data_IF_823990158698
#
_entry.id   IF_823990158698
#
_cell.length_a   1.000
_cell.length_b   1.000
_cell.length_c   1.000
_cell.angle_alpha   90.00
_cell.angle_beta   90.00
_cell.angle_gamma   90.00
#
_symmetry.space_group_name_H-M   'P 1'
#
loop_
_entity.id
_entity.type
_entity.pdbx_description
1 polymer ?
#
# COMPACT_ATOMS: atom_id res chain seq x y z
N UNK A 1 49.19 12.68 28.29
CA UNK A 1 48.13 13.34 28.32
C UNK A 1 47.36 13.12 27.47
N UNK A 2 46.48 12.24 27.68
CA UNK A 2 45.06 11.72 26.61
C UNK A 2 44.23 12.45 26.13
N UNK A 3 44.03 12.94 25.10
CA UNK A 3 42.48 13.88 24.69
C UNK A 3 41.55 13.15 24.46
N UNK A 4 40.53 13.62 25.43
CA UNK A 4 39.23 12.59 25.09
C UNK A 4 38.78 13.69 24.00
N UNK A 5 38.56 12.98 22.74
CA UNK A 5 37.22 13.74 21.50
C UNK A 5 35.86 14.05 22.53
N UNK A 6 35.76 15.17 22.69
CA UNK A 6 34.03 15.35 23.09
C UNK A 6 33.43 15.66 21.82
N UNK A 7 32.41 14.56 21.45
CA UNK A 7 31.24 14.42 20.99
C UNK A 7 30.30 15.32 21.10
N UNK A 8 30.52 16.37 20.29
CA UNK A 8 29.69 17.60 20.18
C UNK A 8 27.60 16.90 19.79
N UNK A 9 27.19 17.11 21.28
CA UNK A 9 25.24 16.40 21.26
C UNK A 9 24.97 17.68 20.65
N UNK A 10 25.76 18.91 19.76
CA UNK A 10 24.83 19.75 19.65
C UNK A 10 23.93 19.77 17.87
N UNK A 11 23.54 18.78 17.61
CA UNK A 11 22.96 18.37 16.31
C UNK A 11 21.84 18.70 17.33
N UNK A 12 20.91 20.01 17.56
CA UNK A 12 19.59 19.74 17.85
C UNK A 12 18.47 19.57 16.81
N UNK A 13 17.61 18.31 17.38
CA UNK A 13 16.69 17.80 16.28
C UNK A 13 15.95 18.75 16.06
N UNK A 14 15.60 19.19 14.36
CA UNK A 14 15.05 20.01 13.63
C UNK A 14 13.88 19.19 13.32
N UNK A 15 13.13 18.25 13.88
CA UNK A 15 11.91 17.93 13.96
C UNK A 15 10.87 18.19 14.86
N UNK A 16 9.95 17.66 14.80
CA UNK A 16 9.02 17.96 16.02
C UNK A 16 9.18 16.48 16.55
N UNK A 17 8.97 16.04 17.46
CA UNK A 17 8.50 14.72 18.01
C UNK A 17 7.38 13.75 17.55
N UNK A 18 6.56 14.71 16.96
CA UNK A 18 5.23 13.91 16.10
C UNK A 18 5.82 13.58 14.69
N UNK A 19 6.94 14.63 14.31
CA UNK A 19 7.47 14.49 13.14
C UNK A 19 8.21 13.21 12.58
N UNK A 20 8.95 13.47 14.18
CA UNK A 20 10.18 12.09 14.28
C UNK A 20 9.19 10.54 14.36
N UNK A 21 7.86 10.46 15.26
CA UNK A 21 6.96 9.76 15.33
C UNK A 21 6.61 8.98 14.06
N UNK A 22 6.35 9.96 13.18
CA UNK A 22 5.26 9.94 11.81
C UNK A 22 6.29 8.94 11.15
N UNK A 23 7.78 9.92 10.65
CA UNK A 23 8.64 9.31 9.95
C UNK A 23 9.29 8.04 10.11
N UNK A 24 9.31 7.72 11.53
CA UNK A 24 9.76 6.35 11.84
C UNK A 24 8.55 5.22 11.55
N UNK A 25 7.49 5.65 11.87
CA UNK A 25 6.12 4.82 11.19
C UNK A 25 6.20 4.67 9.77
N UNK A 26 6.26 5.82 9.57
CA UNK A 26 6.23 5.51 7.92
C UNK A 26 6.99 4.72 7.35
N UNK A 27 8.59 4.58 7.96
CA UNK A 27 9.75 3.96 7.20
C UNK A 27 9.21 2.14 7.89
N UNK A 28 8.72 1.98 9.19
CA UNK A 28 8.04 0.81 9.24
C UNK A 28 7.07 -0.01 8.68
N UNK A 29 6.59 0.76 8.21
CA UNK A 29 5.71 0.75 7.09
C UNK A 29 5.84 0.02 5.91
N UNK A 30 6.83 0.74 5.36
CA UNK A 30 8.00 0.43 4.09
C UNK A 30 8.33 -0.63 3.97
N UNK A 31 9.32 -0.81 5.10
CA UNK A 31 9.57 -2.17 6.20
C UNK A 31 9.08 -3.22 5.78
N UNK A 32 7.20 -3.42 5.99
CA UNK A 32 6.59 -4.29 6.25
C UNK A 32 6.18 -4.72 4.59
N UNK A 33 6.28 -3.94 4.26
CA UNK A 33 5.34 -4.26 2.20
C UNK A 33 6.61 -4.56 2.04
N UNK A 34 8.09 -4.33 2.10
CA UNK A 34 9.35 -5.11 1.48
C UNK A 34 9.65 -6.48 1.75
N UNK A 35 9.15 -6.72 3.15
CA UNK A 35 9.06 -8.29 4.44
C UNK A 35 7.79 -8.98 3.48
N UNK A 36 6.79 -8.33 2.75
CA UNK A 36 5.73 -9.43 2.24
C UNK A 36 6.17 -9.80 1.23
N UNK A 37 7.19 -8.94 0.12
CA UNK A 37 7.59 -9.51 -1.38
C UNK A 37 8.78 -10.27 -0.72
N UNK A 38 9.84 -10.32 0.43
CA UNK A 38 10.59 -10.96 0.15
C UNK A 38 10.36 -12.51 1.04
N UNK A 39 9.10 -12.62 1.62
CA UNK A 39 8.74 -13.83 2.32
C UNK A 39 7.97 -14.68 1.02
N UNK A 40 7.29 -13.80 0.15
CA UNK A 40 6.58 -14.65 -1.34
C UNK A 40 7.83 -15.02 -2.38
N UNK A 41 8.92 -14.62 -1.95
CA UNK A 41 10.20 -14.30 -3.01
C UNK A 41 10.63 -15.64 -2.17
N UNK A 42 11.02 -15.75 -1.56
CA UNK A 42 11.77 -16.38 -0.54
C UNK A 42 11.97 -18.20 -1.09
N UNK A 43 13.05 -18.51 -1.17
CA UNK A 43 12.77 -19.77 -1.77
C UNK A 43 13.22 -21.43 -0.99
N UNK A 44 14.06 -20.58 0.31
CA UNK A 44 14.51 -21.48 1.35
C UNK A 44 13.28 -21.29 2.28
N UNK A 45 12.73 -22.25 3.49
CA UNK A 45 11.99 -21.85 4.58
C UNK A 45 12.57 -21.52 5.41
N UNK A 46 13.59 -21.36 5.99
CA UNK A 46 14.52 -21.09 7.01
C UNK A 46 14.58 -18.89 6.60
N UNK A 47 14.66 -18.62 5.64
CA UNK A 47 14.73 -17.32 5.29
C UNK A 47 13.04 -17.02 5.08
N UNK A 48 12.37 -17.02 4.80
CA UNK A 48 10.85 -17.03 5.05
C UNK A 48 10.49 -17.17 6.31
N UNK A 49 10.86 -17.80 7.59
CA UNK A 49 10.36 -17.89 8.49
C UNK A 49 11.62 -16.77 9.67
N UNK A 50 12.31 -16.47 8.99
CA UNK A 50 13.34 -15.52 9.23
C UNK A 50 12.30 -13.86 9.23
N UNK A 51 12.32 -13.64 8.20
CA UNK A 51 11.28 -12.69 7.55
C UNK A 51 10.23 -12.39 8.07
N UNK A 52 9.19 -13.55 8.40
CA UNK A 52 8.05 -13.38 9.24
C UNK A 52 8.16 -12.86 10.55
N UNK A 53 8.97 -13.29 11.25
CA UNK A 53 9.69 -12.66 12.44
C UNK A 53 9.71 -11.39 12.23
N UNK A 54 10.44 -11.02 11.61
CA UNK A 54 10.57 -9.59 11.76
C UNK A 54 9.42 -8.61 11.02
N UNK A 55 8.81 -9.23 10.45
CA UNK A 55 7.36 -8.48 9.99
C UNK A 55 6.81 -8.82 11.26
N UNK A 56 6.70 -9.78 12.07
CA UNK A 56 5.86 -9.44 13.90
C UNK A 56 6.43 -8.47 14.32
N UNK A 57 7.88 -8.16 14.01
CA UNK A 57 8.00 -7.25 14.72
C UNK A 57 7.85 -5.55 13.96
N UNK A 58 7.72 -5.72 13.11
CA UNK A 58 7.32 -4.15 12.50
C UNK A 58 6.03 -3.85 13.14
N UNK A 59 5.29 -4.96 13.50
CA UNK A 59 3.45 -4.82 13.50
C UNK A 59 3.58 -4.31 14.99
N UNK A 60 4.26 -4.47 15.67
CA UNK A 60 4.30 -4.88 17.07
C UNK A 60 4.80 -3.16 17.13
N UNK A 61 6.01 -2.71 16.40
CA UNK A 61 6.23 -1.57 16.52
C UNK A 61 5.66 -0.19 16.37
N UNK A 62 5.20 -0.54 15.45
CA UNK A 62 3.88 0.68 14.37
C UNK A 62 2.73 0.31 15.03
N UNK A 63 2.21 -0.61 16.14
CA UNK A 63 1.46 -0.55 17.11
C UNK A 63 1.55 0.16 18.01
N UNK A 64 2.84 0.23 18.70
CA UNK A 64 3.20 1.14 20.03
C UNK A 64 3.50 2.47 19.48
N UNK A 65 3.80 2.61 18.66
CA UNK A 65 3.78 4.09 18.06
C UNK A 65 2.36 4.90 17.34
N UNK A 66 1.74 4.14 16.90
CA UNK A 66 0.12 4.43 17.15
C UNK A 66 -0.24 4.79 18.26
N UNK A 67 -0.15 3.85 19.35
CA UNK A 67 -0.76 4.07 21.06
C UNK A 67 0.10 5.26 21.91
N UNK A 68 1.52 5.73 21.26
CA UNK A 68 2.09 6.65 21.56
C UNK A 68 1.69 8.14 20.92
N UNK A 69 1.40 7.56 19.88
CA UNK A 69 0.31 8.85 19.08
C UNK A 69 -0.63 9.41 19.28
N UNK A 70 -1.47 8.78 19.65
CA UNK A 70 -2.82 8.34 19.94
C UNK A 70 -2.76 9.17 21.74
N UNK A 71 -1.48 8.56 22.77
CA UNK A 71 -1.85 9.06 23.98
C UNK A 71 -1.26 10.69 23.88
N UNK A 72 -0.19 11.40 23.08
CA UNK A 72 -0.21 12.90 22.66
C UNK A 72 -1.33 13.64 22.03
N UNK A 73 -2.34 12.51 21.76
CA UNK A 73 -3.83 13.41 20.98
C UNK A 73 -3.29 13.65 19.40
N UNK A 74 -2.17 13.19 18.75
CA UNK A 74 -2.20 13.37 17.52
C UNK A 74 -2.58 12.52 16.40
N UNK A 75 -3.20 11.28 16.78
CA UNK A 75 -4.29 10.28 16.49
C UNK A 75 -5.33 10.11 16.92
N UNK A 76 -6.84 10.80 16.14
CA UNK A 76 -7.57 10.58 17.06
C UNK A 76 -8.36 9.41 15.99
N UNK A 77 -8.55 8.58 16.06
CA UNK A 77 -8.80 7.30 15.26
C UNK A 77 -10.72 7.39 15.29
N UNK A 78 -11.27 7.86 16.48
CA UNK A 78 -12.77 8.33 16.54
C UNK A 78 -13.10 9.61 15.47
N UNK A 79 -11.70 10.52 15.57
CA UNK A 79 -12.58 11.54 14.60
C UNK A 79 -12.91 11.02 13.10
N UNK A 80 -11.09 10.00 12.57
CA UNK A 80 -11.34 9.61 11.12
C UNK A 80 -12.67 8.67 10.90
N UNK A 81 -13.30 7.71 12.02
CA UNK A 81 -14.25 7.07 12.15
C UNK A 81 -15.30 7.82 11.82
N UNK A 82 -15.73 8.90 12.36
CA UNK A 82 -17.23 9.75 12.18
C UNK A 82 -16.96 10.72 10.96
N UNK A 83 -15.43 10.96 10.45
CA UNK A 83 -15.32 11.73 8.95
C UNK A 83 -15.96 10.52 7.88
N UNK A 84 -15.71 9.05 8.25
CA UNK A 84 -16.07 8.06 7.17
C UNK A 84 -17.79 8.15 7.37
N UNK A 85 -18.20 7.75 8.70
CA UNK A 85 -20.27 8.10 9.07
C UNK A 85 -20.87 9.06 8.16
N UNK A 86 -20.07 10.41 8.49
CA UNK A 86 -20.52 11.72 7.78
C UNK A 86 -20.34 11.69 6.15
N UNK A 87 -19.37 11.02 5.60
CA UNK A 87 -19.07 10.54 4.42
C UNK A 87 -20.66 9.90 3.84
N UNK A 88 -21.43 10.72 2.75
CA UNK A 88 -22.02 9.81 2.17
C UNK A 88 -21.51 8.63 1.24
N UNK A 89 -21.74 7.30 1.29
CA UNK A 89 -20.84 6.52 0.60
C UNK A 89 -21.58 6.59 -0.82
N UNK A 90 -22.56 7.11 -1.29
CA UNK A 90 -22.98 7.51 -2.76
C UNK A 90 -21.60 8.37 -3.98
N UNK A 91 -21.35 9.17 -2.31
CA UNK A 91 -20.66 9.92 -3.71
C UNK A 91 -18.90 9.25 -3.63
N UNK A 92 -18.58 8.90 -2.94
CA UNK A 92 -17.50 8.42 -2.73
C UNK A 92 -16.94 6.99 -3.59
N UNK A 93 -18.04 6.19 -4.35
CA UNK A 93 -18.37 5.46 -5.57
C UNK A 93 -17.54 5.91 -6.80
N UNK A 94 -18.68 7.81 -6.65
CA UNK A 94 -18.92 8.30 -8.26
C UNK A 94 -17.10 8.97 -8.16
N UNK A 95 -16.14 8.94 -7.43
CA UNK A 95 -15.19 9.57 -7.56
C UNK A 95 -13.67 8.52 -8.07
N UNK A 96 -14.09 7.47 -7.69
CA UNK A 96 -13.75 6.68 -8.54
C UNK A 96 -14.53 5.95 -10.05
N UNK A 97 -14.95 6.93 -10.66
CA UNK A 97 -15.61 6.54 -11.86
C UNK A 97 -14.38 5.81 -12.79
N UNK A 98 -14.23 4.17 -12.55
CA UNK A 98 -13.95 3.76 -13.46
C UNK A 98 -14.24 3.93 -15.46
N UNK A 99 -14.80 5.00 -15.78
CA UNK A 99 -15.28 4.61 -16.94
C UNK A 99 -13.89 4.93 -17.75
N UNK A 100 -14.01 3.89 -18.98
CA UNK A 100 -12.69 4.89 -19.63
C UNK A 100 -12.62 5.86 -20.43
N UNK A 101 -13.06 7.01 -19.64
CA UNK A 101 -12.82 8.54 -20.00
C UNK A 101 -12.07 8.77 -19.39
N UNK A 102 -10.80 8.64 -18.50
CA UNK A 102 -9.59 9.17 -17.75
C UNK A 102 -9.30 10.31 -18.63
N UNK A 103 -9.19 11.83 -18.44
CA UNK A 103 -8.16 12.59 -19.59
C UNK A 103 -6.55 12.47 -19.56
N UNK A 104 -6.48 10.88 -19.10
CA UNK A 104 -5.32 10.63 -19.38
C UNK A 104 -4.92 9.39 -19.98
N UNK A 105 -6.21 8.41 -20.18
CA UNK A 105 -6.75 7.23 -21.56
C UNK A 105 -6.42 7.42 -22.60
N UNK A 106 -5.06 7.33 -22.76
CA UNK A 106 -5.00 7.56 -24.48
C UNK A 106 -5.82 6.89 -24.99
N UNK A 107 -6.45 7.22 -26.29
CA UNK A 107 -7.50 6.49 -27.35
C UNK A 107 -6.59 5.35 -28.05
N UNK A 108 -6.11 4.19 -27.09
CA UNK A 108 -5.77 2.95 -28.22
C UNK A 108 -7.15 2.48 -29.37
N UNK A 109 -7.72 3.34 -30.12
CA UNK A 109 -8.49 2.99 -31.20
C UNK A 109 -8.19 1.70 -31.45
N UNK A 110 -9.01 1.39 -32.12
CA UNK A 110 -9.75 -0.52 -31.96
C UNK A 110 -9.02 -1.33 -33.64
N UNK A 111 -7.86 -1.60 -33.19
CA UNK A 111 -7.66 -2.13 -34.39
C UNK A 111 -8.37 -3.51 -34.52
N UNK A 112 -9.10 -3.01 -35.69
CA UNK A 112 -9.97 -3.80 -36.70
C UNK A 112 -8.99 -5.22 -36.75
N UNK A 113 -9.02 -6.52 -36.10
CA UNK A 113 -8.64 -7.68 -36.08
C UNK A 113 -9.36 -8.80 -36.20
N UNK A 114 -9.69 -9.29 -37.45
CA UNK A 114 -10.48 -10.40 -37.89
C UNK A 114 -11.67 -10.14 -38.78
N UNK A 115 -11.45 -9.90 -40.04
CA UNK A 115 -12.18 -10.18 -41.35
C UNK A 115 -12.08 -11.80 -41.42
N UNK A 116 -13.33 -12.23 -40.73
CA UNK A 116 -13.83 -13.62 -41.43
C UNK A 116 -14.61 -13.85 -42.54
N UNK A 117 -13.69 -14.36 -43.02
CA UNK A 117 -14.42 -14.85 -44.31
C UNK A 117 -15.64 -15.46 -44.28
N UNK A 118 -16.79 -15.11 -44.92
CA UNK A 118 -18.13 -16.13 -45.15
C UNK A 118 -17.18 -17.41 -46.01
N UNK A 119 -17.99 -18.82 -45.49
CA UNK A 119 -17.97 -20.09 -45.92
C UNK A 119 -18.91 -20.59 -45.38
N UNK A 120 -20.82 -20.36 -46.31
CA UNK A 120 -22.18 -21.50 -45.80
C UNK A 120 -21.47 -22.81 -46.30
N UNK A 121 -22.49 -23.55 -45.57
CA UNK A 121 -22.98 -24.66 -45.83
C UNK A 121 -23.63 -25.69 -44.87
N UNK A 122 -24.79 -25.46 -45.27
CA UNK A 122 -25.62 -25.58 -44.54
C UNK A 122 -25.96 -27.28 -44.49
N UNK A 123 -25.72 -27.73 -43.34
CA UNK A 123 -26.12 -29.53 -43.05
C UNK A 123 -27.89 -29.51 -42.90
N UNK A 124 -28.61 -30.04 -43.49
CA UNK A 124 -30.07 -30.42 -43.45
C UNK A 124 -30.09 -31.35 -42.40
N UNK A 125 -30.77 -31.69 -41.91
CA UNK A 125 -30.97 -33.13 -40.66
C UNK A 125 -31.19 -34.26 -41.65
N UNK A 126 -30.81 -35.47 -41.18
CA UNK A 126 -32.25 -36.82 -40.66
C UNK A 126 -31.19 -38.08 -40.50
N UNK A 127 -30.62 -38.92 -39.53
CA UNK A 127 -31.80 -39.87 -39.51
C UNK A 127 -31.95 -40.86 -40.21
N UNK A 128 -31.06 -41.85 -40.18
CA UNK A 128 -31.56 -43.41 -39.87
C UNK A 128 -30.21 -44.26 -39.30
#
# INVERSE_FOLDING_TARGET
MSRQKQFSTATRNRLSDHDMLLDLMMSEKHLSSLYDHCVLEATTPVVSDAIERLQADTHNNVHTLFIAMQQHGWSNPEQAAERLLKSNPVEAYKKFDITSESKYAGSSGPRGSGRRASRGQRLDSLIY
#
